data_IF_261678254524
#
_entry.id   IF_261678254524
#
_cell.length_a   1.000
_cell.length_b   1.000
_cell.length_c   1.000
_cell.angle_alpha   90.00
_cell.angle_beta   90.00
_cell.angle_gamma   90.00
#
_symmetry.space_group_name_H-M   'P 1'
#
loop_
_entity.id
_entity.type
_entity.pdbx_description
1 polymer ?
#
# COMPACT_ATOMS: atom_id res chain seq x y z
N UNK A 1 28.43 -10.18 -1.71
CA UNK A 1 28.20 -11.74 -2.52
C UNK A 1 29.30 -11.64 -3.83
N UNK A 2 30.08 -12.19 -4.11
CA UNK A 2 30.49 -12.35 -5.46
C UNK A 2 30.44 -13.50 -6.18
N UNK A 3 29.20 -13.25 -7.23
CA UNK A 3 28.50 -14.32 -8.19
C UNK A 3 27.18 -15.31 -7.41
N UNK A 4 26.93 -13.98 -6.42
CA UNK A 4 25.62 -14.31 -6.01
C UNK A 4 24.19 -13.64 -6.11
N UNK A 5 23.67 -13.66 -5.73
CA UNK A 5 22.01 -13.09 -5.49
C UNK A 5 21.45 -12.56 -4.87
N UNK A 6 21.13 -11.04 -4.88
CA UNK A 6 20.74 -9.98 -4.23
C UNK A 6 19.09 -10.10 -4.38
N UNK A 7 18.61 -9.91 -3.10
CA UNK A 7 17.50 -9.81 -3.31
C UNK A 7 16.48 -8.62 -2.45
N UNK A 8 16.32 -7.40 -3.10
CA UNK A 8 15.56 -6.27 -2.91
C UNK A 8 14.42 -6.31 -3.13
N UNK A 9 14.04 -6.00 -1.11
CA UNK A 9 12.45 -6.42 -1.27
C UNK A 9 12.10 -4.83 -0.65
N UNK A 10 10.57 -4.40 -1.13
CA UNK A 10 9.84 -3.41 -1.08
C UNK A 10 10.37 -2.48 -2.01
N UNK A 11 11.34 -2.30 -3.19
CA UNK A 11 11.83 -1.44 -3.62
C UNK A 11 11.38 -0.14 -4.21
N UNK A 12 9.96 -0.04 -4.22
CA UNK A 12 8.88 0.95 -4.30
C UNK A 12 8.89 1.87 -3.63
N UNK A 13 9.42 1.81 -2.04
CA UNK A 13 9.41 2.65 -0.76
C UNK A 13 10.61 3.36 -0.57
N UNK A 14 11.67 3.33 -1.84
CA UNK A 14 13.09 3.19 -1.54
C UNK A 14 13.27 4.97 -1.83
N UNK A 15 13.71 5.25 -0.98
CA UNK A 15 13.89 7.20 -1.04
C UNK A 15 14.83 7.10 -2.27
N UNK A 16 14.53 8.80 -2.96
CA UNK A 16 14.94 8.82 -4.49
C UNK A 16 16.72 8.94 -4.68
N UNK A 17 17.24 8.96 -3.40
CA UNK A 17 18.75 8.99 -3.08
C UNK A 17 18.79 7.77 -3.03
N UNK A 18 18.90 6.79 -2.80
CA UNK A 18 18.67 5.28 -2.93
C UNK A 18 18.85 4.89 -4.48
N UNK A 19 17.76 5.09 -4.97
CA UNK A 19 16.97 4.43 -6.44
C UNK A 19 18.79 5.18 -7.24
N UNK A 20 19.16 6.21 -6.75
CA UNK A 20 20.14 6.79 -7.87
C UNK A 20 21.75 5.80 -7.61
N UNK A 21 21.65 5.84 -6.36
CA UNK A 21 22.83 4.71 -5.97
C UNK A 21 22.95 3.13 -6.19
N UNK A 22 21.53 2.81 -6.45
CA UNK A 22 21.05 1.09 -6.67
C UNK A 22 21.21 1.59 -8.26
N UNK A 23 20.94 2.51 -9.26
CA UNK A 23 20.86 2.69 -10.50
C UNK A 23 22.28 2.82 -10.85
N UNK A 24 23.36 3.61 -10.24
CA UNK A 24 24.40 3.03 -10.66
C UNK A 24 25.28 1.91 -10.29
N UNK A 25 24.99 0.99 -9.22
CA UNK A 25 25.17 -0.10 -8.96
C UNK A 25 24.79 -1.18 -10.06
N UNK A 26 24.15 -0.93 -10.43
CA UNK A 26 23.29 -1.66 -11.84
C UNK A 26 23.66 -1.71 -13.23
N UNK A 27 24.09 -0.10 -13.59
CA UNK A 27 24.80 0.05 -14.41
C UNK A 27 25.74 -0.05 -14.63
N UNK A 28 27.03 0.07 -14.03
CA UNK A 28 28.35 0.37 -13.39
C UNK A 28 28.50 -0.88 -12.92
N UNK A 29 28.26 -2.16 -12.47
CA UNK A 29 28.49 -3.01 -11.73
C UNK A 29 29.75 -2.75 -10.34
N UNK A 30 29.53 -1.65 -10.07
CA UNK A 30 30.08 -1.57 -8.92
C UNK A 30 29.64 -0.54 -8.30
N UNK A 31 29.98 -0.51 -6.52
CA UNK A 31 29.69 -0.19 -5.31
C UNK A 31 30.82 0.59 -4.68
N UNK A 32 30.17 1.96 -3.75
CA UNK A 32 31.40 2.48 -2.97
C UNK A 32 31.11 2.03 -1.60
N UNK A 33 31.73 1.47 -1.12
CA UNK A 33 31.64 1.17 0.63
C UNK A 33 31.60 2.81 1.15
N UNK A 34 30.39 2.84 2.40
CA UNK A 34 30.90 3.92 3.78
C UNK A 34 31.86 4.16 3.91
N UNK A 35 32.12 5.42 3.95
CA UNK A 35 33.43 5.45 4.38
C UNK A 35 34.66 5.06 3.61
N UNK A 36 35.44 4.70 1.82
CA UNK A 36 35.92 4.55 1.38
C UNK A 36 35.68 5.49 -0.20
N UNK A 37 36.74 5.16 -0.43
CA UNK A 37 36.39 6.36 -2.07
C UNK A 37 37.25 5.10 -3.10
N UNK A 38 37.27 4.07 -2.68
CA UNK A 38 37.62 2.64 -3.72
C UNK A 38 36.35 1.93 -3.89
N UNK A 39 36.02 2.14 -5.19
CA UNK A 39 34.87 1.57 -5.99
C UNK A 39 35.14 -0.43 -5.87
N UNK A 40 34.08 -1.20 -5.65
CA UNK A 40 34.45 -2.58 -5.86
C UNK A 40 33.43 -3.09 -6.87
N UNK A 41 33.58 -3.79 -8.06
CA UNK A 41 33.34 -4.38 -8.88
C UNK A 41 31.99 -5.52 -7.95
N UNK A 42 31.20 -5.99 -8.75
CA UNK A 42 29.84 -6.31 -8.25
C UNK A 42 29.44 -7.49 -9.11
N UNK A 43 29.36 -8.51 -8.71
CA UNK A 43 29.05 -9.76 -9.69
C UNK A 43 28.12 -10.30 -8.68
N UNK A 44 26.31 -9.92 -9.08
CA UNK A 44 25.25 -10.04 -8.67
C UNK A 44 24.04 -10.52 -9.65
N UNK A 45 23.38 -12.14 -9.64
CA UNK A 45 22.04 -11.35 -9.80
C UNK A 45 21.16 -10.75 -8.89
N UNK A 46 20.47 -9.86 -9.50
CA UNK A 46 19.17 -8.94 -8.55
C UNK A 46 17.79 -9.14 -8.91
N UNK A 47 17.13 -10.09 -7.99
CA UNK A 47 15.51 -10.02 -7.74
C UNK A 47 15.34 -8.60 -7.08
N UNK A 48 14.80 -7.91 -7.49
CA UNK A 48 13.40 -7.23 -6.70
C UNK A 48 12.32 -7.57 -6.47
N UNK A 49 11.13 -6.82 -5.77
CA UNK A 49 10.08 -7.42 -5.38
C UNK A 49 9.51 -5.76 -4.94
N UNK A 50 8.15 -5.72 -4.71
CA UNK A 50 7.29 -4.17 -4.54
C UNK A 50 5.68 -4.89 -4.48
N UNK A 51 5.32 -4.38 -3.21
CA UNK A 51 3.70 -4.00 -3.05
C UNK A 51 3.02 -3.15 -4.12
N UNK A 52 3.90 -1.86 -4.40
CA UNK A 52 3.22 -0.49 -4.95
C UNK A 52 3.02 -0.94 -6.21
N UNK A 53 2.36 -0.12 -7.40
CA UNK A 53 2.44 -0.26 -8.77
C UNK A 53 3.68 1.01 -8.76
N UNK A 54 4.44 0.82 -9.56
CA UNK A 54 5.39 1.56 -10.25
C UNK A 54 5.01 2.32 -11.45
N UNK A 55 4.45 1.57 -12.11
CA UNK A 55 3.59 2.60 -13.35
C UNK A 55 3.42 4.08 -12.63
N UNK A 56 2.36 3.92 -11.43
CA UNK A 56 2.01 5.23 -10.66
C UNK A 56 3.16 5.85 -10.10
N UNK A 57 3.54 5.10 -9.73
CA UNK A 57 5.00 5.92 -8.75
C UNK A 57 5.46 6.88 -9.50
N UNK A 58 6.21 6.27 -11.19
CA UNK A 58 6.71 7.00 -12.57
C UNK A 58 5.84 8.31 -12.45
N UNK A 59 4.84 8.15 -12.66
CA UNK A 59 3.82 9.26 -13.23
C UNK A 59 3.91 10.42 -12.36
N UNK A 60 3.83 9.77 -10.45
CA UNK A 60 3.95 10.52 -9.79
C UNK A 60 5.20 11.21 -9.46
N UNK A 61 6.42 10.88 -10.14
CA UNK A 61 8.02 11.28 -9.98
C UNK A 61 8.76 10.67 -8.28
N UNK A 62 7.77 9.71 -7.87
CA UNK A 62 8.23 8.80 -6.28
C UNK A 62 8.87 7.78 -6.96
N UNK A 63 9.05 7.21 -8.31
CA UNK A 63 10.55 6.29 -8.68
C UNK A 63 11.33 7.10 -9.83
N UNK A 64 11.95 6.67 -10.50
CA UNK A 64 12.71 7.03 -11.45
C UNK A 64 12.76 6.38 -12.58
N UNK A 65 12.38 6.46 -13.59
CA UNK A 65 12.38 5.94 -14.78
C UNK A 65 13.32 5.02 -15.17
N UNK A 66 14.44 5.28 -15.42
CA UNK A 66 15.87 4.92 -15.58
C UNK A 66 16.18 3.61 -14.46
N UNK A 67 15.70 3.62 -13.44
CA UNK A 67 15.69 2.37 -12.70
C UNK A 67 14.50 1.18 -12.90
N UNK A 68 13.56 1.86 -13.22
CA UNK A 68 12.59 1.37 -13.54
C UNK A 68 12.83 0.45 -14.33
N UNK A 69 13.14 0.62 -15.95
CA UNK A 69 13.30 -0.18 -17.36
C UNK A 69 15.08 -0.71 -16.61
N UNK A 70 15.51 -0.71 -15.93
CA UNK A 70 16.56 -1.83 -15.62
C UNK A 70 16.12 -2.93 -14.53
N UNK A 71 15.06 -2.65 -13.79
CA UNK A 71 14.87 -3.56 -12.57
C UNK A 71 13.74 -4.49 -13.77
N UNK A 72 12.64 -3.71 -14.69
CA UNK A 72 11.79 -4.06 -15.03
C UNK A 72 12.47 -5.58 -16.31
N UNK A 73 13.11 -5.77 -16.53
CA UNK A 73 13.62 -7.07 -17.52
C UNK A 73 12.33 -8.35 -17.27
N UNK A 74 12.93 -8.75 -16.71
CA UNK A 74 11.92 -10.21 -16.72
C UNK A 74 10.48 -10.04 -15.08
N UNK A 75 9.34 -9.44 -15.11
CA UNK A 75 8.40 -8.96 -14.75
C UNK A 75 7.47 -10.48 -14.46
N UNK A 76 7.61 -10.85 -13.04
CA UNK A 76 6.61 -11.57 -12.52
C UNK A 76 5.64 -11.27 -11.68
N UNK A 77 3.94 -11.34 -12.02
CA UNK A 77 3.28 -10.67 -11.16
C UNK A 77 2.76 -11.76 -10.16
N UNK A 78 2.76 -11.69 -9.32
CA UNK A 78 2.86 -12.69 -7.96
C UNK A 78 0.68 -12.73 -7.33
N UNK A 79 -0.13 -13.64 -7.96
CA UNK A 79 -1.34 -13.43 -7.47
C UNK A 79 -1.73 -13.39 -6.17
N UNK A 80 -2.66 -12.87 -5.77
CA UNK A 80 -3.18 -12.60 -4.45
C UNK A 80 -3.43 -14.40 -4.01
N UNK A 81 -3.30 -14.87 -2.80
CA UNK A 81 -4.11 -16.23 -2.14
C UNK A 81 -5.41 -16.72 -2.85
N UNK A 82 -6.10 -15.54 -2.76
CA UNK A 82 -7.97 -16.04 -3.08
C UNK A 82 -8.01 -15.92 -4.50
N UNK A 83 -6.85 -15.95 -5.28
CA UNK A 83 -7.03 -16.42 -6.97
C UNK A 83 -6.14 -18.01 -7.17
N UNK A 84 -5.61 -18.60 -6.08
CA UNK A 84 -4.90 -19.59 -5.76
C UNK A 84 -5.65 -20.80 -5.75
N UNK A 85 -6.94 -20.33 -5.77
CA UNK A 85 -8.02 -21.92 -5.51
C UNK A 85 -7.40 -23.07 -4.55
N UNK A 86 -6.91 -23.99 -5.33
CA UNK A 86 -6.71 -25.45 -4.20
C UNK A 86 -5.77 -25.06 -3.07
N UNK A 87 -4.50 -23.65 -3.47
CA UNK A 87 -3.97 -24.06 -2.45
C UNK A 87 -3.56 -23.45 -1.19
N UNK A 88 -5.07 -23.00 -0.93
CA UNK A 88 -5.36 -22.70 0.30
C UNK A 88 -5.16 -23.57 1.46
N UNK A 89 -5.95 -24.66 0.67
CA UNK A 89 -6.00 -26.23 1.54
C UNK A 89 -4.41 -26.74 1.57
N UNK A 90 -3.79 -26.65 0.88
CA UNK A 90 -2.34 -27.20 0.71
C UNK A 90 -1.03 -26.23 1.61
N UNK A 91 -1.37 -24.70 1.87
CA UNK A 91 -0.95 -24.36 2.29
C UNK A 91 -0.88 -24.21 4.21
N UNK A 92 -2.19 -24.69 3.98
CA UNK A 92 -3.04 -24.64 5.59
C UNK A 92 -2.15 -25.70 5.85
N UNK A 93 -2.41 -26.74 5.58
CA UNK A 93 -1.84 -28.46 5.80
C UNK A 93 -0.04 -27.63 6.19
N UNK A 94 0.22 -27.44 5.44
CA UNK A 94 1.93 -27.27 5.46
C UNK A 94 2.22 -26.16 6.97
N UNK A 95 1.41 -25.15 7.12
CA UNK A 95 1.44 -24.27 8.21
C UNK A 95 1.02 -25.08 9.82
N UNK A 96 0.33 -26.01 9.57
CA UNK A 96 -0.33 -27.07 11.10
C UNK A 96 0.69 -28.06 11.12
N UNK A 97 1.86 -28.36 10.03
CA UNK A 97 2.27 -29.73 10.19
C UNK A 97 3.53 -29.02 10.80
N UNK A 98 4.19 -27.70 10.49
CA UNK A 98 5.02 -27.03 10.45
C UNK A 98 4.66 -26.88 12.14
N UNK A 99 3.92 -26.07 12.70
CA UNK A 99 3.23 -26.07 14.41
C UNK A 99 3.34 -27.25 15.05
N UNK A 100 3.33 -28.51 14.87
CA UNK A 100 2.88 -29.84 15.47
C UNK A 100 3.92 -29.97 15.56
N UNK A 101 5.00 -29.51 15.47
CA UNK A 101 6.89 -30.58 15.54
C UNK A 101 7.27 -31.71 16.21
N UNK A 102 6.63 -31.82 17.74
CA UNK A 102 6.51 -32.98 18.20
C UNK A 102 5.64 -33.82 18.89
N UNK A 103 3.99 -33.62 18.44
CA UNK A 103 2.96 -34.59 18.36
C UNK A 103 2.11 -34.78 17.36
N UNK A 104 1.20 -35.85 17.48
CA UNK A 104 0.23 -35.68 16.93
C UNK A 104 -0.77 -34.99 16.08
N UNK A 105 -0.04 -34.05 14.97
CA UNK A 105 -0.45 -32.90 14.72
C UNK A 105 -2.14 -33.03 14.58
N UNK A 106 -2.78 -31.59 14.90
CA UNK A 106 -4.30 -31.82 14.99
C UNK A 106 -4.76 -31.58 13.80
N UNK A 107 -6.20 -32.64 13.44
CA UNK A 107 -5.98 -32.60 12.10
C UNK A 107 -7.02 -31.34 11.59
N UNK A 108 -7.38 -31.23 10.18
CA UNK A 108 -7.98 -29.85 9.89
C UNK A 108 -10.05 -30.92 9.58
N UNK A 109 -10.55 -30.56 10.43
CA UNK A 109 -12.05 -31.33 9.74
C UNK A 109 -12.83 -30.25 8.58
N UNK A 110 -13.47 -31.25 7.34
CA UNK A 110 -13.97 -30.82 6.39
C UNK A 110 -14.67 -29.39 6.39
N UNK A 111 -15.21 -29.08 7.72
CA UNK A 111 -16.08 -28.20 7.76
C UNK A 111 -15.12 -26.74 8.11
N UNK A 112 -13.56 -26.92 8.68
CA UNK A 112 -12.98 -26.17 8.65
C UNK A 112 -12.26 -25.52 7.56
N UNK A 113 -11.91 -27.01 6.38
CA UNK A 113 -11.49 -26.42 5.34
C UNK A 113 -12.54 -25.72 4.45
N UNK A 114 -13.59 -26.14 4.12
CA UNK A 114 -14.56 -25.23 3.49
C UNK A 114 -14.61 -23.81 4.20
N UNK A 115 -14.47 -23.50 5.33
CA UNK A 115 -14.85 -22.30 6.04
C UNK A 115 -12.91 -21.33 5.62
N UNK A 116 -12.12 -22.13 5.69
CA UNK A 116 -11.30 -21.48 4.93
C UNK A 116 -11.31 -20.54 3.59
N UNK A 117 -11.62 -21.65 3.06
CA UNK A 117 -11.92 -21.65 1.28
C UNK A 117 -13.40 -20.72 0.89
N UNK A 118 -14.16 -20.16 2.48
CA UNK A 118 -14.75 -19.23 1.82
C UNK A 118 -15.08 -18.29 2.45
N UNK A 119 -13.79 -18.10 2.97
CA UNK A 119 -13.05 -16.99 3.90
C UNK A 119 -12.05 -16.10 2.88
N UNK A 120 -12.03 -14.79 3.05
CA UNK A 120 -11.56 -13.66 1.87
C UNK A 120 -9.84 -13.14 3.09
N UNK A 121 -8.77 -13.48 2.18
CA UNK A 121 -7.27 -12.97 2.86
C UNK A 121 -6.94 -12.39 2.39
N UNK A 122 -7.16 -10.78 2.60
CA UNK A 122 -6.56 -9.64 2.68
C UNK A 122 -5.07 -9.51 3.14
N UNK A 123 -4.38 -10.34 3.82
CA UNK A 123 -3.08 -10.52 4.33
C UNK A 123 -2.72 -11.91 3.65
N UNK A 124 -3.46 -12.59 2.65
CA UNK A 124 -2.90 -12.93 1.50
C UNK A 124 -2.28 -14.20 2.65
N UNK A 125 -1.17 -15.40 2.15
CA UNK A 125 -0.34 -16.19 3.29
C UNK A 125 -0.47 -16.05 4.01
N UNK A 126 0.17 -14.69 5.16
CA UNK A 126 0.74 -14.62 6.03
C UNK A 126 -0.29 -14.71 7.41
N UNK A 127 -1.43 -13.98 6.77
CA UNK A 127 -2.98 -14.12 7.12
C UNK A 127 -3.40 -15.63 7.40
N UNK A 128 -3.43 -16.46 6.53
CA UNK A 128 -4.27 -17.60 6.58
C UNK A 128 -3.08 -18.60 7.79
N UNK A 129 -1.41 -17.94 7.51
CA UNK A 129 -0.36 -18.74 8.11
C UNK A 129 -1.14 -18.56 9.66
N UNK A 130 -1.37 -17.43 10.73
CA UNK A 130 -1.73 -17.14 11.54
C UNK A 130 -2.74 -17.35 11.79
N UNK A 131 -3.78 -18.00 11.02
CA UNK A 131 -5.01 -17.69 11.25
C UNK A 131 -5.32 -19.43 11.69
N UNK A 132 -4.40 -20.59 10.49
CA UNK A 132 -4.34 -21.53 11.10
C UNK A 132 -3.64 -21.84 12.69
N UNK A 133 -2.51 -21.50 12.77
CA UNK A 133 -1.38 -21.21 13.85
C UNK A 133 -2.91 -20.58 15.50
N UNK A 134 -3.05 -19.88 15.08
CA UNK A 134 -4.31 -19.74 15.93
C UNK A 134 -5.37 -20.61 16.14
N UNK A 135 -6.26 -21.01 15.54
CA UNK A 135 -6.81 -22.44 15.37
C UNK A 135 -6.66 -23.14 16.24
N UNK A 136 -5.47 -23.79 15.73
CA UNK A 136 -4.49 -25.05 16.47
C UNK A 136 -4.24 -24.79 17.63
N UNK A 137 -4.06 -23.42 18.13
CA UNK A 137 -3.97 -23.09 19.51
C UNK A 137 -5.14 -23.15 20.35
N UNK A 138 -5.80 -22.71 19.71
CA UNK A 138 -7.51 -22.88 20.30
C UNK A 138 -8.17 -24.20 20.27
N UNK A 139 -7.83 -25.08 19.22
CA UNK A 139 -8.30 -26.16 19.41
C UNK A 139 -7.56 -27.70 20.88
N UNK A 140 -6.32 -26.98 21.23
CA UNK A 140 -5.81 -27.34 21.95
C UNK A 140 -5.22 -29.22 21.82
N UNK A 141 -4.94 -29.31 20.02
CA UNK A 141 -4.34 -30.28 19.52
C UNK A 141 -5.56 -31.17 19.10
N UNK A 142 -6.83 -30.90 19.92
CA UNK A 142 -8.19 -31.51 18.91
C UNK A 142 -8.05 -31.33 17.44
N UNK A 143 -9.57 -31.47 16.87
CA UNK A 143 -9.57 -31.22 15.01
C UNK A 143 -9.85 -30.05 15.45
N UNK A 144 -9.28 -29.20 14.18
CA UNK A 144 -9.66 -28.09 13.74
C UNK A 144 -10.67 -27.56 13.07
N UNK A 145 -11.52 -26.89 13.18
CA UNK A 145 -13.33 -26.44 13.18
C UNK A 145 -13.46 -24.61 12.56
N UNK A 146 -14.43 -24.78 12.21
CA UNK A 146 -14.70 -23.43 11.92
C UNK A 146 -14.52 -22.19 13.27
N UNK A 147 -14.72 -22.82 14.26
CA UNK A 147 -15.10 -21.75 15.48
C UNK A 147 -13.73 -22.19 16.14
N UNK A 148 -12.67 -22.29 15.78
CA UNK A 148 -11.49 -22.02 16.32
C UNK A 148 -10.67 -21.02 15.25
N UNK A 149 -11.25 -20.74 14.08
CA UNK A 149 -10.73 -19.37 13.13
C UNK A 149 -10.71 -18.25 14.44
N UNK A 150 -9.97 -17.63 13.86
CA UNK A 150 -10.04 -16.32 14.44
C UNK A 150 -11.12 -15.24 13.66
N UNK A 151 -11.90 -14.17 14.16
CA UNK A 151 -12.82 -13.78 13.77
C UNK A 151 -12.13 -12.78 12.27
N UNK A 152 -13.40 -12.75 11.73
CA UNK A 152 -13.02 -12.15 10.19
C UNK A 152 -12.17 -10.96 10.43
N UNK A 153 -10.96 -10.26 10.17
CA UNK A 153 -10.69 -9.23 10.35
C UNK A 153 -11.22 -8.23 9.35
N UNK A 154 -12.33 -7.26 9.90
CA UNK A 154 -12.81 -6.84 8.70
C UNK A 154 -11.96 -5.86 7.79
N UNK A 155 -12.21 -6.35 6.68
CA UNK A 155 -11.44 -5.38 5.74
C UNK A 155 -12.12 -3.99 5.70
N UNK A 156 -12.05 -3.48 6.20
CA UNK A 156 -11.66 -1.80 5.98
C UNK A 156 -11.07 -2.41 4.33
N UNK A 157 -11.85 -2.75 3.78
CA UNK A 157 -12.03 -2.17 1.89
C UNK A 157 -11.92 -0.58 2.48
N UNK A 158 -11.31 0.32 1.80
CA UNK A 158 -11.53 1.74 2.02
C UNK A 158 -13.09 1.63 1.58
N UNK A 159 -14.46 1.36 2.58
CA UNK A 159 -15.37 1.76 2.27
C UNK A 159 -15.29 3.38 1.74
N UNK A 160 -15.34 3.83 0.78
CA UNK A 160 -15.52 4.80 0.20
C UNK A 160 -16.40 5.37 1.51
N UNK A 161 -16.14 6.48 1.96
CA UNK A 161 -16.46 6.66 3.37
C UNK A 161 -18.04 7.29 2.52
N UNK A 162 -19.34 6.37 2.73
CA UNK A 162 -20.11 6.41 2.56
C UNK A 162 -20.58 7.73 1.27
N UNK A 163 -19.99 7.91 0.04
CA UNK A 163 -19.87 9.07 0.06
C UNK A 163 -21.50 9.62 -0.56
N UNK A 164 -22.29 10.30 0.15
CA UNK A 164 -23.11 10.97 -0.44
C UNK A 164 -23.15 11.36 -2.10
N UNK A 165 -23.78 10.77 -2.88
CA UNK A 165 -23.33 10.06 -4.22
C UNK A 165 -23.94 11.83 -4.94
N UNK A 166 -24.87 11.98 -4.38
CA UNK A 166 -25.61 13.36 -5.16
C UNK A 166 -24.49 14.72 -4.64
N UNK A 167 -23.96 14.35 -3.05
CA UNK A 167 -23.02 15.83 -2.82
C UNK A 167 -21.86 16.01 -3.68
N UNK A 168 -21.13 14.51 -3.85
CA UNK A 168 -19.96 14.50 -4.66
C UNK A 168 -20.33 14.72 -5.86
N UNK A 169 -21.21 14.27 -6.68
CA UNK A 169 -21.60 14.38 -7.75
C UNK A 169 -21.97 16.26 -8.29
N UNK A 170 -22.24 17.16 -7.02
CA UNK A 170 -22.92 18.53 -7.16
C UNK A 170 -21.17 19.35 -6.93
N UNK A 171 -20.37 18.91 -6.33
CA UNK A 171 -19.45 19.26 -6.58
C UNK A 171 -18.31 19.14 -7.72
N UNK A 172 -18.65 18.09 -8.26
CA UNK A 172 -17.86 17.62 -9.66
C UNK A 172 -18.39 18.78 -10.88
N UNK A 173 -19.68 18.91 -10.39
CA UNK A 173 -20.27 19.99 -11.70
C UNK A 173 -19.83 21.18 -11.49
N UNK A 174 -19.79 21.44 -10.05
CA UNK A 174 -19.54 22.98 -9.88
C UNK A 174 -17.92 22.85 -10.57
N UNK A 175 -16.87 22.23 -10.02
CA UNK A 175 -15.74 22.07 -10.70
C UNK A 175 -15.56 22.09 -12.13
N UNK A 176 -15.98 21.23 -12.99
CA UNK A 176 -16.99 21.12 -14.52
C UNK A 176 -17.11 22.67 -14.82
N UNK A 177 -18.42 23.17 -14.59
CA UNK A 177 -18.39 24.58 -14.62
C UNK A 177 -17.76 25.81 -14.66
N UNK A 178 -16.70 25.72 -13.36
CA UNK A 178 -15.92 26.37 -13.06
C UNK A 178 -14.90 25.95 -14.22
N UNK A 179 -14.10 25.23 -14.26
CA UNK A 179 -12.97 24.75 -15.19
C UNK A 179 -13.60 25.40 -16.91
N UNK A 180 -14.80 24.94 -16.96
CA UNK A 180 -15.08 25.65 -18.25
C UNK A 180 -15.67 27.03 -18.41
N UNK A 181 -15.87 28.06 -17.55
CA UNK A 181 -16.01 29.40 -17.66
C UNK A 181 -14.51 29.80 -17.82
N UNK A 182 -13.41 29.49 -16.97
CA UNK A 182 -12.13 29.87 -16.87
C UNK A 182 -11.44 29.74 -18.85
N UNK A 183 -11.44 28.13 -18.80
CA UNK A 183 -11.03 28.03 -20.12
C UNK A 183 -11.92 28.89 -21.37
N UNK A 184 -12.97 29.14 -21.30
CA UNK A 184 -14.01 29.68 -22.74
C UNK A 184 -13.54 31.38 -22.37
N UNK A 185 -13.02 31.85 -21.11
CA UNK A 185 -12.17 33.29 -21.05
C UNK A 185 -10.48 33.37 -21.46
N UNK A 186 -10.17 32.35 -21.03
CA UNK A 186 -8.23 32.56 -21.06
C UNK A 186 -8.21 31.53 -22.00
N UNK A 187 -8.79 30.46 -22.91
CA UNK A 187 -8.02 29.43 -23.43
C UNK A 187 -7.36 28.22 -23.00
N UNK A 188 -6.80 27.36 -23.73
CA UNK A 188 -5.55 26.50 -23.05
C UNK A 188 -3.93 27.16 -22.72
N UNK A 189 -3.60 28.59 -22.59
CA UNK A 189 -2.58 29.12 -22.22
C UNK A 189 -2.24 28.58 -20.74
N UNK A 190 -1.28 28.21 -20.25
CA UNK A 190 -0.80 27.39 -19.22
C UNK A 190 -1.11 28.60 -18.00
N UNK A 191 -2.36 27.76 -17.54
CA UNK A 191 -2.62 28.68 -15.70
C UNK A 191 -2.47 27.60 -14.83
N UNK A 192 -2.18 28.03 -13.81
CA UNK A 192 -1.98 26.98 -12.73
C UNK A 192 -3.60 26.62 -12.58
N UNK A 193 -4.27 26.10 -13.08
CA UNK A 193 -5.73 25.55 -12.71
C UNK A 193 -5.92 24.71 -11.34
N UNK A 194 -4.95 24.23 -11.44
CA UNK A 194 -4.58 23.45 -10.03
C UNK A 194 -4.16 24.45 -8.74
N UNK A 195 -3.26 24.72 -8.83
CA UNK A 195 -2.66 26.07 -8.05
C UNK A 195 -4.13 26.55 -6.94
N UNK A 196 -4.87 27.25 -8.62
CA UNK A 196 -5.93 28.16 -8.30
C UNK A 196 -7.25 27.57 -7.27
N UNK A 197 -7.60 26.34 -7.97
CA UNK A 197 -8.58 25.38 -7.56
C UNK A 197 -8.24 25.19 -5.92
N UNK A 198 -7.09 24.63 -6.16
CA UNK A 198 -6.97 23.92 -5.00
C UNK A 198 -6.78 25.11 -3.48
N UNK A 199 -6.18 26.48 -3.92
CA UNK A 199 -6.10 27.43 -3.07
C UNK A 199 -7.89 27.90 -2.71
N UNK A 200 -8.86 27.74 -3.17
CA UNK A 200 -9.79 28.21 -3.58
C UNK A 200 -10.71 27.32 -2.32
N UNK A 201 -10.44 25.99 -2.92
CA UNK A 201 -11.19 24.76 -1.74
C UNK A 201 -10.30 24.50 -0.51
N UNK A 202 -9.46 25.07 -0.46
CA UNK A 202 -8.30 24.79 0.77
C UNK A 202 -8.71 25.64 1.76
N UNK A 203 -8.99 26.92 1.02
CA UNK A 203 -9.71 28.76 1.82
C UNK A 203 -10.86 28.60 2.62
N UNK A 204 -11.91 27.68 1.57
CA UNK A 204 -13.39 27.18 1.42
C UNK A 204 -13.79 26.49 2.68
N UNK A 205 -13.15 25.51 2.96
CA UNK A 205 -13.02 24.49 3.48
C UNK A 205 -12.59 24.60 5.17
N UNK A 206 -11.69 25.39 5.15
CA UNK A 206 -10.41 25.66 6.30
C UNK A 206 -11.58 26.66 7.00
N UNK A 207 -12.31 27.46 6.35
CA UNK A 207 -13.06 28.73 7.03
C UNK A 207 -14.72 27.98 7.16
N UNK A 208 -15.25 27.30 6.87
CA UNK A 208 -16.48 26.17 6.82
C UNK A 208 -16.31 25.39 8.43
N UNK A 209 -15.09 24.64 8.43
CA UNK A 209 -14.63 23.98 9.43
C UNK A 209 -14.43 24.42 10.57
N UNK A 210 -13.99 25.49 10.74
CA UNK A 210 -13.25 26.24 12.02
C UNK A 210 -14.46 27.32 12.47
N UNK A 211 -15.60 27.81 11.27
CA UNK A 211 -16.85 28.41 12.28
C UNK A 211 -17.94 27.23 12.43
N UNK A 212 -18.01 25.79 11.95
CA UNK A 212 -18.76 25.01 12.55
C UNK A 212 -18.08 24.41 13.74
N UNK A 213 -16.86 24.53 14.25
CA UNK A 213 -16.30 24.14 15.17
C UNK A 213 -16.10 25.72 16.42
N UNK A 214 -16.62 26.64 15.97
CA UNK A 214 -17.15 27.74 17.08
C UNK A 214 -15.56 28.64 17.05
N UNK A 215 -14.70 28.25 16.12
CA UNK A 215 -13.20 28.62 16.34
C UNK A 215 -12.05 28.33 17.36
N UNK A 216 -12.62 26.71 17.69
CA UNK A 216 -11.98 25.92 18.31
C UNK A 216 -10.96 25.15 17.25
N UNK A 217 -9.97 25.70 17.16
CA UNK A 217 -8.52 25.24 15.82
C UNK A 217 -7.80 23.75 16.22
N UNK A 218 -8.47 23.01 17.43
CA UNK A 218 -8.04 21.87 17.99
C UNK A 218 -9.26 21.37 17.52
N UNK A 219 -10.28 21.29 17.82
CA UNK A 219 -11.31 20.35 16.88
C UNK A 219 -12.10 20.80 15.71
N UNK A 220 -10.95 21.90 15.01
CA UNK A 220 -11.15 21.79 13.45
C UNK A 220 -10.29 21.11 12.63
N UNK A 221 -8.80 20.92 13.32
CA UNK A 221 -7.55 20.42 13.09
C UNK A 221 -8.20 18.41 13.16
N UNK A 222 -8.83 18.38 14.11
CA UNK A 222 -8.95 16.73 14.18
C UNK A 222 -10.31 16.87 13.30
N UNK A 223 -11.09 17.53 12.84
CA UNK A 223 -12.16 17.46 11.75
C UNK A 223 -11.52 17.46 10.82
N UNK A 224 -10.89 17.90 10.48
CA UNK A 224 -9.68 17.85 8.77
C UNK A 224 -8.87 17.07 8.67
N UNK A 225 -8.37 16.04 9.62
CA UNK A 225 -7.66 15.12 9.89
C UNK A 225 -6.05 15.38 9.61
N UNK A 226 -5.58 17.18 9.96
CA UNK A 226 -4.86 17.56 10.18
C UNK A 226 -3.89 18.00 11.52
N UNK A 227 -2.80 17.79 11.43
CA UNK A 227 -2.02 18.69 12.49
C UNK A 227 -2.51 19.91 13.24
N UNK A 228 -2.14 20.55 13.99
CA UNK A 228 -2.55 21.52 14.72
C UNK A 228 -1.94 22.96 14.14
N UNK A 229 -0.24 22.48 13.94
CA UNK A 229 1.11 23.46 13.38
C UNK A 229 0.23 23.59 11.59
N UNK A 230 -0.01 22.89 10.83
CA UNK A 230 -0.40 22.54 9.67
C UNK A 230 -1.89 23.47 9.41
N UNK A 231 -2.47 23.01 10.10
CA UNK A 231 -3.84 23.89 10.35
C UNK A 231 -3.59 25.30 10.61
N UNK A 232 -2.26 25.61 11.80
CA UNK A 232 -2.29 27.30 11.63
C UNK A 232 -1.61 27.93 10.60
N UNK A 233 -1.09 27.06 9.91
CA UNK A 233 -0.01 27.28 8.95
C UNK A 233 -1.39 28.02 7.66
N UNK A 234 -2.11 27.07 7.32
CA UNK A 234 -3.10 27.44 6.29
C UNK A 234 -4.02 28.67 6.74
N UNK A 235 -4.15 29.16 8.28
CA UNK A 235 -4.73 30.11 8.58
C UNK A 235 -4.26 31.31 8.86
N UNK A 236 -2.84 31.45 8.83
CA UNK A 236 -1.92 32.24 8.87
C UNK A 236 -0.92 33.24 7.25
N UNK A 237 -1.71 32.40 6.45
CA UNK A 237 -1.98 32.79 4.64
C UNK A 237 -2.97 33.84 4.32
#
# INVERSE_FOLDING_TARGET
AEGGTLFLDEIGEAPIEVQVKLLRALENREVTPVGSATPRLLDVRVIAATNRDLDEALAHGRFRSDLFHRLRVFPIHMPPLADRGDDIETLAGHFLARHAADRPGPTMAPEFLAAIRGRSWPGNVRELKHAVEYAAVVARGGSLRPEHLPPAVPVATASQPATDTAADARVADAVRAWVDSILAQNGTAANPLHETLMAIVETTLVQKVVDAAHGNRTAAAKLLGLDRATLRAKLGR
#
